data_IF_943831840901
#
_entry.id   IF_943831840901
#
_cell.length_a   1.000
_cell.length_b   1.000
_cell.length_c   1.000
_cell.angle_alpha   90.00
_cell.angle_beta   90.00
_cell.angle_gamma   90.00
#
_symmetry.space_group_name_H-M   'P 1'
#
loop_
_entity.id
_entity.type
_entity.pdbx_description
1 polymer ?
#
# COMPACT_ATOMS: atom_id res chain seq x y z
N UNK A 1 23.26 64.71 -38.54
CA UNK A 1 22.67 63.39 -38.28
C UNK A 1 21.99 62.47 -38.89
N UNK A 2 22.93 61.88 -39.72
CA UNK A 2 23.09 61.22 -41.03
C UNK A 2 21.71 60.24 -40.61
N UNK A 3 20.51 60.00 -41.55
CA UNK A 3 19.50 59.27 -41.58
C UNK A 3 20.04 58.10 -41.91
N UNK A 4 20.45 57.34 -42.52
CA UNK A 4 21.17 56.28 -42.51
C UNK A 4 21.56 55.04 -41.64
N UNK A 5 22.00 55.86 -40.42
CA UNK A 5 22.39 55.55 -38.79
C UNK A 5 21.15 55.54 -38.27
N UNK A 6 20.12 56.29 -38.02
CA UNK A 6 19.06 56.20 -37.67
C UNK A 6 17.66 55.50 -38.13
N UNK A 7 18.03 54.52 -39.06
CA UNK A 7 17.28 52.99 -39.72
C UNK A 7 17.97 52.34 -39.37
N UNK A 8 19.59 52.48 -39.36
CA UNK A 8 20.20 51.02 -38.53
C UNK A 8 20.27 50.60 -37.26
N UNK A 9 19.72 51.91 -36.58
CA UNK A 9 19.48 51.57 -34.88
C UNK A 9 18.05 51.36 -34.83
N UNK A 10 17.09 51.70 -35.43
CA UNK A 10 15.80 51.01 -35.27
C UNK A 10 15.93 50.04 -36.07
N UNK A 11 16.25 49.04 -37.03
CA UNK A 11 16.00 47.76 -37.20
C UNK A 11 16.80 46.84 -36.22
N UNK A 12 17.90 47.24 -35.45
CA UNK A 12 18.43 46.48 -34.30
C UNK A 12 17.48 46.69 -33.32
N UNK A 13 16.84 48.00 -32.67
CA UNK A 13 16.22 48.14 -31.94
C UNK A 13 14.80 47.33 -32.27
N UNK A 14 14.16 47.03 -33.64
CA UNK A 14 13.24 46.14 -33.26
C UNK A 14 13.32 44.64 -33.59
N UNK A 15 14.77 44.66 -34.26
CA UNK A 15 15.12 42.94 -34.02
C UNK A 15 15.31 42.73 -32.43
N UNK A 16 15.61 43.45 -31.66
CA UNK A 16 16.06 43.33 -29.99
C UNK A 16 15.00 43.54 -29.37
N UNK A 17 13.73 44.33 -29.75
CA UNK A 17 12.63 44.09 -29.12
C UNK A 17 11.41 42.71 -29.74
N UNK A 18 12.01 42.49 -30.99
CA UNK A 18 11.15 41.19 -31.15
C UNK A 18 12.11 39.73 -30.58
N UNK A 19 12.96 40.02 -30.44
CA UNK A 19 13.84 38.66 -28.99
C UNK A 19 13.22 39.38 -27.64
N UNK A 20 12.02 39.75 -27.28
CA UNK A 20 12.21 40.21 -25.97
C UNK A 20 10.48 39.49 -25.44
N UNK A 21 10.20 38.99 -26.68
CA UNK A 21 8.74 38.43 -26.54
C UNK A 21 8.40 37.25 -27.56
N UNK A 22 9.62 36.55 -27.81
CA UNK A 22 9.36 34.79 -28.11
C UNK A 22 8.13 34.40 -27.08
N UNK A 23 7.48 34.73 -26.82
CA UNK A 23 6.17 33.43 -26.22
C UNK A 23 6.12 32.01 -27.03
N UNK A 24 6.36 31.12 -26.21
CA UNK A 24 6.26 30.10 -26.54
C UNK A 24 5.11 29.70 -28.45
N UNK A 25 5.94 29.92 -29.43
CA UNK A 25 4.71 29.65 -30.84
C UNK A 25 5.22 28.06 -30.56
N UNK A 26 3.95 27.66 -30.39
CA UNK A 26 3.93 26.09 -30.92
C UNK A 26 3.74 25.65 -32.34
N UNK A 27 4.40 25.94 -32.79
CA UNK A 27 4.49 25.35 -33.92
C UNK A 27 4.91 23.58 -34.39
N UNK A 28 3.52 23.41 -34.70
CA UNK A 28 3.27 21.77 -35.28
C UNK A 28 3.42 21.48 -36.70
N UNK A 29 4.61 22.61 -37.27
CA UNK A 29 4.95 21.95 -38.69
C UNK A 29 5.58 21.16 -38.47
N UNK A 30 6.30 20.15 -39.44
CA UNK A 30 7.10 19.15 -39.66
C UNK A 30 8.59 19.71 -39.11
N UNK A 31 8.91 20.81 -39.35
CA UNK A 31 10.31 21.67 -39.12
C UNK A 31 9.68 22.12 -37.58
N UNK A 32 8.71 22.53 -36.98
CA UNK A 32 8.38 22.82 -35.72
C UNK A 32 8.91 21.47 -34.82
N UNK A 33 8.25 20.38 -35.49
CA UNK A 33 8.47 19.52 -34.66
C UNK A 33 10.06 18.91 -34.83
N UNK A 34 10.88 18.70 -35.94
CA UNK A 34 12.04 18.20 -35.76
C UNK A 34 12.91 19.58 -34.95
N UNK A 35 12.46 20.59 -34.70
CA UNK A 35 13.29 21.24 -34.50
C UNK A 35 13.14 20.64 -32.60
N UNK A 36 11.59 20.71 -31.39
CA UNK A 36 11.51 20.16 -31.01
C UNK A 36 12.32 18.98 -30.25
N UNK A 37 12.49 18.14 -31.43
CA UNK A 37 12.74 16.33 -31.76
C UNK A 37 14.67 16.56 -31.63
N UNK A 38 15.11 17.40 -31.84
CA UNK A 38 16.61 17.95 -31.83
C UNK A 38 17.00 18.73 -30.56
N UNK A 39 16.05 19.33 -30.38
CA UNK A 39 16.08 20.20 -28.81
C UNK A 39 16.28 18.91 -27.80
N UNK A 40 15.41 18.16 -28.14
CA UNK A 40 15.30 17.12 -27.01
C UNK A 40 16.31 16.71 -26.84
N UNK A 41 16.99 16.04 -28.19
CA UNK A 41 18.30 14.91 -28.21
C UNK A 41 19.04 15.62 -27.39
N UNK A 42 19.12 17.00 -27.86
CA UNK A 42 20.70 17.58 -26.87
C UNK A 42 20.46 18.10 -25.67
N UNK A 43 19.47 18.12 -25.17
CA UNK A 43 19.24 18.21 -23.94
C UNK A 43 19.13 16.86 -23.06
N UNK A 44 19.13 15.83 -24.03
CA UNK A 44 19.13 14.59 -23.16
C UNK A 44 20.62 13.84 -23.28
N UNK A 45 21.62 14.25 -24.28
CA UNK A 45 22.85 13.96 -24.69
C UNK A 45 22.74 12.91 -25.24
N UNK A 46 21.70 12.50 -26.29
CA UNK A 46 22.01 11.17 -27.24
C UNK A 46 22.89 11.08 -27.97
N UNK A 47 23.68 11.93 -27.91
CA UNK A 47 24.17 11.44 -28.94
C UNK A 47 24.19 12.33 -30.74
N UNK A 48 24.98 11.56 -32.04
CA UNK A 48 24.66 11.37 -33.28
C UNK A 48 23.21 11.23 -33.73
N UNK A 49 23.05 11.46 -34.36
CA UNK A 49 21.64 10.94 -35.02
C UNK A 49 22.59 9.60 -35.84
N UNK A 50 21.38 8.69 -35.60
CA UNK A 50 21.96 7.19 -35.88
C UNK A 50 21.52 6.85 -37.29
N UNK A 51 22.56 6.13 -38.22
CA UNK A 51 22.63 6.29 -39.60
C UNK A 51 21.06 5.74 -40.01
N UNK A 52 20.63 4.60 -39.79
CA UNK A 52 19.43 3.55 -39.65
C UNK A 52 18.20 4.76 -39.58
N UNK A 53 18.52 6.06 -38.93
CA UNK A 53 17.46 6.95 -38.90
C UNK A 53 17.65 8.23 -39.37
N UNK A 54 18.35 8.41 -40.64
CA UNK A 54 19.04 9.74 -40.74
C UNK A 54 18.01 11.03 -41.24
N UNK A 55 16.62 11.01 -41.13
CA UNK A 55 16.11 11.97 -40.99
C UNK A 55 14.84 11.69 -40.28
N UNK A 56 13.93 12.39 -40.13
CA UNK A 56 12.61 12.17 -38.89
C UNK A 56 11.69 11.65 -39.78
N UNK A 57 10.88 10.84 -39.04
CA UNK A 57 9.93 9.31 -39.66
C UNK A 57 8.77 9.44 -39.16
N UNK A 58 7.86 9.79 -39.85
CA UNK A 58 6.33 9.63 -39.18
C UNK A 58 6.24 8.28 -38.30
N UNK A 59 5.56 8.10 -37.33
CA UNK A 59 5.24 6.51 -36.51
C UNK A 59 4.00 6.47 -37.26
N UNK A 60 4.00 4.81 -36.99
CA UNK A 60 2.48 4.21 -37.52
C UNK A 60 1.39 4.85 -36.59
N UNK A 61 1.79 4.87 -35.20
CA UNK A 61 0.49 6.35 -34.99
C UNK A 61 0.38 7.71 -35.39
N UNK A 62 -0.91 7.67 -35.41
CA UNK A 62 -1.28 8.57 -36.34
C UNK A 62 -0.95 9.97 -35.66
N UNK A 63 -0.16 11.10 -36.33
CA UNK A 63 0.54 12.39 -36.10
C UNK A 63 1.39 12.49 -35.57
N UNK A 64 2.09 11.11 -35.32
CA UNK A 64 3.27 11.28 -34.47
C UNK A 64 4.84 11.36 -34.92
N UNK A 65 5.72 11.29 -34.82
CA UNK A 65 7.36 11.30 -35.49
C UNK A 65 8.37 10.98 -34.33
N UNK A 66 9.43 10.60 -35.11
CA UNK A 66 10.30 10.06 -34.38
C UNK A 66 11.49 10.05 -34.91
N UNK A 67 12.79 10.21 -33.99
CA UNK A 67 13.98 10.55 -35.01
C UNK A 67 14.83 9.10 -34.03
N UNK A 68 15.86 8.60 -34.45
CA UNK A 68 16.80 7.50 -33.49
C UNK A 68 18.34 8.51 -33.40
N UNK A 69 18.62 8.32 -32.20
CA UNK A 69 20.04 9.04 -31.83
C UNK A 69 20.69 7.55 -31.80
N UNK A 70 22.53 7.82 -31.28
CA UNK A 70 23.34 6.79 -30.73
C UNK A 70 22.58 6.10 -29.42
N UNK A 71 22.39 6.87 -28.45
CA UNK A 71 21.93 6.58 -27.03
C UNK A 71 20.29 6.07 -27.30
N UNK A 72 19.46 6.96 -27.67
CA UNK A 72 18.12 6.53 -27.84
C UNK A 72 17.07 7.41 -28.40
N UNK A 73 16.27 6.77 -28.57
CA UNK A 73 14.72 7.67 -29.46
C UNK A 73 14.29 8.92 -28.92
N UNK A 74 13.86 10.18 -30.00
CA UNK A 74 13.25 10.83 -29.59
C UNK A 74 11.59 10.46 -30.13
N UNK A 75 10.69 10.70 -29.24
CA UNK A 75 9.43 10.51 -29.93
C UNK A 75 8.78 11.98 -30.04
N UNK A 76 7.91 12.51 -30.62
CA UNK A 76 6.97 13.37 -30.96
C UNK A 76 5.66 12.69 -30.67
N UNK A 77 4.91 13.42 -29.29
CA UNK A 77 3.59 13.07 -28.89
C UNK A 77 2.43 13.55 -29.54
N UNK A 78 1.58 13.50 -30.38
CA UNK A 78 0.86 14.87 -31.10
C UNK A 78 -0.09 15.33 -30.16
N UNK A 79 -0.26 14.39 -29.30
CA UNK A 79 -1.76 14.32 -27.99
C UNK A 79 -1.30 15.72 -26.98
N UNK A 80 0.18 16.10 -26.74
CA UNK A 80 0.67 16.99 -25.69
C UNK A 80 1.46 17.87 -26.43
N UNK A 81 1.89 17.80 -27.90
CA UNK A 81 2.55 18.53 -28.75
C UNK A 81 3.81 18.62 -28.15
N UNK A 82 4.60 18.25 -27.58
CA UNK A 82 6.08 17.58 -27.50
C UNK A 82 6.74 16.54 -27.49
N UNK A 83 8.19 16.48 -27.47
CA UNK A 83 9.23 15.60 -27.88
C UNK A 83 9.56 14.86 -26.31
N UNK A 84 9.60 13.89 -26.47
CA UNK A 84 10.43 13.02 -25.38
C UNK A 84 11.17 11.96 -26.04
N UNK A 85 12.42 11.70 -24.80
CA UNK A 85 13.45 10.85 -24.87
C UNK A 85 13.58 9.76 -24.11
N UNK A 86 13.52 8.31 -24.94
CA UNK A 86 13.53 7.28 -24.39
C UNK A 86 14.66 6.38 -24.81
N UNK A 87 14.64 5.18 -24.21
CA UNK A 87 15.61 4.05 -24.54
C UNK A 87 15.89 3.25 -23.63
N UNK A 88 16.95 2.49 -23.46
CA UNK A 88 17.51 0.93 -22.28
C UNK A 88 16.18 0.08 -22.79
N UNK A 89 15.79 -0.62 -21.21
CA UNK A 89 14.68 -1.95 -21.18
C UNK A 89 13.37 -1.14 -21.22
N UNK A 90 13.26 -0.12 -20.62
CA UNK A 90 11.81 0.60 -21.00
C UNK A 90 11.62 0.90 -22.30
N UNK A 91 12.45 0.77 -23.20
CA UNK A 91 11.76 1.38 -24.92
C UNK A 91 11.76 0.10 -25.48
N UNK A 92 12.79 -1.16 -24.48
CA UNK A 92 12.64 -2.25 -25.15
C UNK A 92 10.80 -2.96 -24.53
N UNK A 93 10.92 -3.02 -23.51
CA UNK A 93 9.45 -3.64 -22.63
C UNK A 93 8.47 -2.33 -23.77
N UNK A 94 8.19 -1.50 -23.85
CA UNK A 94 7.39 -0.50 -24.58
C UNK A 94 7.35 -1.46 -26.28
N UNK A 95 8.37 -1.12 -27.03
CA UNK A 95 8.12 -2.32 -28.30
C UNK A 95 7.91 -3.85 -28.02
N UNK A 96 7.55 -4.25 -27.01
CA UNK A 96 7.07 -5.64 -27.01
C UNK A 96 5.59 -4.94 -26.97
N UNK A 97 4.79 -4.24 -26.00
CA UNK A 97 3.90 -3.65 -26.56
C UNK A 97 3.15 -3.11 -27.61
N UNK A 98 4.33 -3.18 -28.37
CA UNK A 98 4.10 -2.29 -30.12
C UNK A 98 4.13 -1.14 -30.45
N UNK A 99 4.71 -0.36 -29.54
CA UNK A 99 5.46 0.93 -29.37
C UNK A 99 3.84 2.15 -28.96
N UNK A 100 4.10 2.80 -30.11
CA UNK A 100 2.66 3.76 -30.23
C UNK A 100 1.72 3.49 -30.64
N UNK A 101 1.29 2.06 -31.22
CA UNK A 101 0.36 1.57 -31.82
C UNK A 101 -0.51 0.84 -30.62
N UNK A 102 0.43 0.44 -29.69
CA UNK A 102 0.16 -0.03 -28.56
C UNK A 102 -0.79 0.48 -27.61
N UNK A 103 -1.66 -0.16 -26.59
CA UNK A 103 -2.62 0.36 -25.83
C UNK A 103 -1.74 1.52 -25.00
N UNK A 104 -0.25 1.03 -24.55
CA UNK A 104 0.04 2.36 -23.57
C UNK A 104 0.63 3.65 -24.71
N UNK A 105 0.35 3.53 -25.84
CA UNK A 105 0.55 5.33 -26.74
C UNK A 105 1.72 5.66 -26.35
N UNK A 106 1.88 7.00 -26.61
CA UNK A 106 3.18 7.69 -26.98
C UNK A 106 3.90 7.89 -25.44
N UNK A 107 4.92 7.77 -25.33
CA UNK A 107 5.88 8.69 -24.54
C UNK A 107 5.16 9.98 -24.14
N UNK A 108 4.91 9.83 -22.87
CA UNK A 108 4.27 11.65 -21.91
C UNK A 108 5.00 11.82 -21.43
N UNK A 109 6.21 11.64 -21.22
CA UNK A 109 7.34 12.14 -20.48
C UNK A 109 8.74 11.18 -20.88
N UNK A 110 9.59 11.88 -20.68
CA UNK A 110 11.07 11.53 -20.71
C UNK A 110 11.58 10.28 -19.95
N UNK A 111 12.25 9.20 -20.44
CA UNK A 111 13.19 8.36 -19.47
C UNK A 111 14.03 8.91 -18.43
N UNK A 112 13.02 8.90 -17.11
CA UNK A 112 14.23 9.28 -16.21
C UNK A 112 14.26 8.39 -14.86
N UNK A 113 15.80 8.60 -14.10
CA UNK A 113 15.52 8.03 -12.87
C UNK A 113 14.52 8.04 -11.60
N UNK A 114 14.04 7.29 -10.62
CA UNK A 114 13.43 7.46 -9.67
C UNK A 114 14.02 8.57 -8.92
N UNK A 115 12.99 9.55 -8.02
CA UNK A 115 13.56 10.40 -7.14
C UNK A 115 14.88 9.63 -5.95
N UNK A 116 13.71 8.59 -4.96
CA UNK A 116 14.31 8.21 -4.12
C UNK A 116 14.95 7.08 -3.78
N UNK A 117 14.68 6.30 -4.82
CA UNK A 117 14.73 4.53 -5.20
C UNK A 117 15.75 4.05 -6.60
N UNK A 118 16.77 3.44 -6.62
CA UNK A 118 17.62 2.88 -7.46
C UNK A 118 16.60 2.41 -8.81
N UNK A 119 16.19 3.10 -9.44
CA UNK A 119 15.37 2.53 -11.01
C UNK A 119 14.99 3.89 -11.97
N UNK A 120 14.05 3.61 -12.84
CA UNK A 120 13.97 4.56 -14.22
C UNK A 120 12.30 4.57 -14.26
N UNK A 121 12.11 5.73 -14.98
CA UNK A 121 10.21 5.56 -15.56
C UNK A 121 10.45 6.17 -16.52
N UNK A 122 9.27 6.19 -17.66
CA UNK A 122 8.79 6.66 -18.35
C UNK A 122 6.87 6.60 -18.50
N UNK A 123 6.46 7.94 -18.27
CA UNK A 123 4.94 7.50 -18.22
C UNK A 123 4.49 7.73 -19.84
N UNK A 124 3.60 7.15 -20.25
CA UNK A 124 2.74 7.17 -21.36
C UNK A 124 1.43 7.50 -20.99
N UNK A 125 0.81 7.79 -22.68
CA UNK A 125 -0.35 8.34 -22.64
C UNK A 125 -1.42 7.80 -21.95
N UNK A 126 -1.54 6.54 -21.60
CA UNK A 126 -2.69 5.61 -20.78
C UNK A 126 -2.00 4.94 -19.84
N UNK A 127 -0.56 4.72 -19.34
CA UNK A 127 0.30 3.94 -18.71
C UNK A 127 1.77 4.84 -18.03
N UNK A 128 2.10 3.78 -17.19
CA UNK A 128 3.48 4.11 -17.35
C UNK A 128 4.49 2.76 -17.29
N UNK A 129 5.82 2.80 -17.67
CA UNK A 129 6.98 1.82 -17.63
C UNK A 129 7.56 2.22 -16.97
N UNK A 130 7.71 1.00 -15.82
CA UNK A 130 9.39 1.57 -14.47
C UNK A 130 9.80 0.06 -14.96
N UNK A 131 11.44 0.47 -14.48
CA UNK A 131 12.01 -0.65 -14.36
C UNK A 131 13.21 -0.35 -12.94
N UNK A 132 13.57 -1.66 -12.18
CA UNK A 132 14.09 -1.59 -10.91
C UNK A 132 14.98 -2.50 -11.33
N UNK A 133 16.45 -2.71 -10.41
CA UNK A 133 17.34 -4.39 -10.18
C UNK A 133 16.62 -4.94 -9.72
N UNK A 134 15.64 -5.29 -8.89
CA UNK A 134 14.89 -6.12 -7.92
C UNK A 134 13.73 -6.72 -9.06
N UNK A 135 12.97 -5.58 -10.07
CA UNK A 135 11.72 -6.39 -10.44
C UNK A 135 11.56 -6.45 -11.86
N UNK A 136 12.75 -5.69 -12.66
CA UNK A 136 12.61 -5.80 -13.99
C UNK A 136 12.22 -4.43 -14.45
N UNK A 137 11.58 -5.02 -16.08
CA UNK A 137 11.02 -3.71 -16.09
C UNK A 137 9.02 -4.43 -16.71
N UNK A 138 8.22 -3.46 -16.21
CA UNK A 138 7.11 -3.69 -15.92
C UNK A 138 6.40 -2.58 -16.19
N UNK A 139 5.07 -2.35 -16.91
CA UNK A 139 4.04 -1.18 -17.14
C UNK A 139 3.31 -1.47 -15.91
N UNK A 140 2.75 -0.56 -15.71
CA UNK A 140 1.24 -0.44 -15.27
C UNK A 140 0.21 0.29 -15.63
N UNK A 141 -1.08 0.51 -15.51
CA UNK A 141 -1.89 1.05 -16.74
C UNK A 141 -3.34 0.89 -15.73
N UNK A 142 -4.54 2.17 -16.18
CA UNK A 142 -5.60 2.36 -15.75
C UNK A 142 -5.45 2.38 -14.42
N UNK A 143 -6.64 1.58 -13.56
CA UNK A 143 -7.06 1.88 -12.11
C UNK A 143 -6.06 1.36 -11.64
N UNK A 144 -4.81 0.50 -11.52
CA UNK A 144 -3.91 -0.08 -10.66
C UNK A 144 -2.81 1.34 -10.65
N UNK A 145 -2.65 2.04 -11.80
CA UNK A 145 -1.65 3.15 -12.04
C UNK A 145 -2.53 4.28 -10.71
N UNK A 146 -3.87 4.45 -10.80
CA UNK A 146 -4.24 5.79 -10.65
C UNK A 146 -4.17 5.21 -9.25
N UNK A 147 -4.30 3.78 -8.59
CA UNK A 147 -4.65 3.44 -6.99
C UNK A 147 -3.23 3.13 -6.81
N UNK A 148 -1.63 3.03 -7.41
CA UNK A 148 -0.78 2.99 -7.05
C UNK A 148 0.12 4.47 -6.99
N UNK A 149 -0.03 5.59 -8.04
CA UNK A 149 0.36 6.74 -7.90
C UNK A 149 -0.39 7.45 -6.22
N UNK A 150 -1.56 7.28 -6.04
CA UNK A 150 -2.49 8.08 -4.91
C UNK A 150 -1.89 7.40 -3.40
N UNK A 151 -0.86 6.32 -3.57
CA UNK A 151 -0.30 5.47 -2.97
C UNK A 151 1.28 5.87 -2.66
N UNK A 152 1.52 6.91 -3.68
CA UNK A 152 3.22 7.19 -3.79
C UNK A 152 4.02 6.63 -4.79
N UNK A 153 3.76 5.95 -6.02
CA UNK A 153 4.77 5.11 -6.63
C UNK A 153 5.41 4.28 -6.25
N UNK A 154 6.65 4.38 -6.57
CA UNK A 154 7.17 3.49 -6.16
C UNK A 154 8.02 3.43 -4.86
N UNK A 155 7.67 4.69 -4.04
CA UNK A 155 7.83 4.84 -2.45
C UNK A 155 6.83 4.39 -1.97
N UNK A 156 5.80 3.79 -2.32
CA UNK A 156 4.68 3.11 -1.76
C UNK A 156 5.35 2.14 -0.49
N UNK A 157 4.74 2.45 1.05
CA UNK A 157 5.44 1.57 1.87
C UNK A 157 4.54 0.01 1.30
N UNK A 158 3.07 0.36 1.11
CA UNK A 158 2.36 -1.00 0.82
C UNK A 158 2.65 -2.11 -1.00
N UNK A 159 3.31 -1.17 -1.74
CA UNK A 159 3.23 -1.78 -2.96
C UNK A 159 4.84 -1.44 -3.54
N UNK A 160 5.37 -0.78 -3.39
CA UNK A 160 7.04 -0.67 -4.02
C UNK A 160 7.05 -0.58 -5.52
N UNK A 161 7.91 -1.14 -5.82
CA UNK A 161 8.09 -0.84 -7.62
C UNK A 161 6.98 -2.42 -8.03
N UNK A 162 6.39 -2.39 -9.78
CA UNK A 162 5.97 -3.07 -10.12
C UNK A 162 6.65 -4.58 -10.57
N UNK A 163 6.43 -5.71 -9.88
CA UNK A 163 6.86 -6.94 -10.23
C UNK A 163 6.22 -7.84 -11.19
N UNK A 164 5.44 -7.47 -12.00
CA UNK A 164 4.87 -8.03 -13.01
C UNK A 164 4.10 -7.19 -13.95
N UNK A 165 3.69 -7.73 -15.19
CA UNK A 165 2.78 -7.00 -15.63
C UNK A 165 1.44 -7.16 -14.88
N UNK A 166 0.52 -6.52 -16.07
CA UNK A 166 -1.05 -6.64 -15.69
C UNK A 166 -1.37 -8.12 -16.44
N UNK A 167 -2.29 -9.10 -15.21
CA UNK A 167 -2.24 -10.13 -15.86
C UNK A 167 -3.84 -10.80 -15.86
N UNK A 168 -4.19 -11.50 -16.53
CA UNK A 168 -5.56 -11.86 -16.22
C UNK A 168 -5.98 -12.80 -15.07
N UNK A 169 -7.11 -12.60 -15.03
CA UNK A 169 -7.55 -13.44 -14.03
C UNK A 169 -9.26 -14.22 -14.30
N UNK A 170 -10.15 -15.23 -13.89
CA UNK A 170 -11.77 -15.23 -13.90
C UNK A 170 -11.73 -15.90 -12.86
N UNK A 171 -12.18 -15.11 -11.69
CA UNK A 171 -12.21 -15.62 -10.27
C UNK A 171 -12.75 -15.14 -9.18
N UNK A 172 -13.99 -15.23 -9.14
CA UNK A 172 -14.83 -14.29 -8.07
C UNK A 172 -15.62 -13.28 -8.33
N UNK A 173 -15.45 -13.09 -9.69
CA UNK A 173 -15.92 -11.20 -10.55
C UNK A 173 -14.40 -10.98 -10.63
N UNK A 174 -13.19 -10.99 -10.16
CA UNK A 174 -11.96 -10.54 -10.60
C UNK A 174 -11.86 -10.31 -12.04
N UNK A 175 -11.10 -9.87 -12.50
CA UNK A 175 -10.79 -9.89 -14.27
C UNK A 175 -8.89 -9.47 -14.67
N UNK A 176 -8.30 -8.87 -13.39
CA UNK A 176 -6.64 -8.59 -13.73
C UNK A 176 -6.39 -9.02 -12.61
N UNK A 177 -5.33 -8.58 -12.37
CA UNK A 177 -4.44 -8.55 -11.31
C UNK A 177 -2.72 -8.07 -11.67
N UNK A 178 -2.00 -7.39 -11.03
CA UNK A 178 -0.82 -6.94 -11.08
C UNK A 178 0.36 -7.43 -9.31
N UNK A 179 1.16 -7.68 -9.86
CA UNK A 179 2.31 -7.99 -8.60
C UNK A 179 3.07 -6.92 -8.37
N UNK A 180 3.64 -6.42 -7.15
CA UNK A 180 3.95 -5.29 -6.87
C UNK A 180 5.33 -5.83 -5.63
N UNK A 181 6.55 -5.42 -5.44
CA UNK A 181 7.20 -5.89 -4.78
C UNK A 181 6.87 -6.23 -3.39
N UNK A 182 5.79 -5.35 -2.46
CA UNK A 182 5.10 -5.25 -1.19
C UNK A 182 3.60 -6.27 -1.18
N UNK A 183 3.29 -6.14 -2.49
CA UNK A 183 1.97 -6.46 -2.66
C UNK A 183 1.33 -6.24 -4.06
N UNK A 184 0.13 -6.93 -3.99
CA UNK A 184 -0.38 -7.31 -5.22
C UNK A 184 -2.15 -6.04 -5.59
N UNK A 185 -2.38 -6.10 -6.55
CA UNK A 185 -3.70 -5.23 -6.99
C UNK A 185 -4.47 -6.25 -7.77
N UNK A 186 -6.00 -5.96 -7.48
CA UNK A 186 -6.89 -6.70 -8.17
C UNK A 186 -7.64 -6.42 -8.76
N UNK A 187 -8.38 -5.91 -9.88
CA UNK A 187 -9.54 -5.41 -10.95
C UNK A 187 -10.77 -6.37 -10.16
N UNK A 188 -11.33 -5.73 -9.33
CA UNK A 188 -13.43 -6.25 -8.49
C UNK A 188 -13.70 -6.40 -9.75
N UNK A 189 -15.30 -7.25 -9.62
CA UNK A 189 -15.97 -7.15 -10.37
C UNK A 189 -17.39 -5.38 -10.06
N UNK A 190 -17.20 -4.41 -9.05
CA UNK A 190 -17.91 -3.60 -8.48
C UNK A 190 -16.57 -2.68 -9.45
N UNK A 191 -15.44 -3.13 -10.28
CA UNK A 191 -14.68 -1.72 -11.40
C UNK A 191 -13.92 -0.80 -10.13
N UNK A 192 -12.90 -2.30 -9.08
CA UNK A 192 -12.69 -1.43 -8.05
C UNK A 192 -10.83 -1.99 -7.87
N UNK A 193 -10.43 -1.31 -7.86
CA UNK A 193 -9.16 -1.96 -7.21
C UNK A 193 -8.93 -2.60 -5.49
N UNK A 194 -8.82 -3.85 -5.53
CA UNK A 194 -8.81 -4.14 -3.98
C UNK A 194 -6.97 -4.60 -4.12
N UNK A 195 -6.60 -4.61 -2.63
CA UNK A 195 -5.07 -4.77 -2.27
C UNK A 195 -5.17 -5.62 -1.40
N UNK A 196 -3.96 -6.51 -1.44
CA UNK A 196 -3.16 -7.57 -1.17
C UNK A 196 -2.11 -7.50 -0.58
N UNK A 197 -1.47 -7.60 0.63
CA UNK A 197 -0.30 -7.13 1.51
C UNK A 197 0.64 -8.96 0.74
N UNK A 198 0.12 -9.35 0.35
CA UNK A 198 1.10 -10.82 -0.40
C UNK A 198 1.30 -10.36 -1.86
N UNK A 199 2.58 -9.85 -1.72
CA UNK A 199 3.41 -9.56 -3.08
C UNK A 199 3.61 -11.04 -4.34
N UNK A 200 3.39 -12.00 -3.83
CA UNK A 200 3.07 -13.28 -4.55
C UNK A 200 1.72 -13.84 -4.78
N UNK A 201 0.77 -13.27 -4.13
CA UNK A 201 -0.51 -14.32 -4.46
C UNK A 201 -1.00 -13.59 -6.22
N UNK A 202 -1.76 -14.56 -6.44
CA UNK A 202 -2.41 -14.25 -7.34
C UNK A 202 -3.68 -14.73 -7.81
N UNK A 203 -4.21 -15.44 -6.22
CA UNK A 203 -5.99 -15.65 -6.29
C UNK A 203 -6.28 -14.09 -5.72
N UNK A 204 -7.27 -13.32 -5.84
CA UNK A 204 -8.18 -12.35 -5.35
C UNK A 204 -8.40 -12.86 -3.78
N UNK A 205 -8.38 -11.80 -3.17
CA UNK A 205 -9.06 -11.97 -1.71
C UNK A 205 -10.37 -12.63 -1.80
N UNK A 206 -10.14 -13.96 -1.42
CA UNK A 206 -11.89 -14.67 -1.13
C UNK A 206 -12.36 -13.53 -0.55
N UNK A 207 -13.77 -13.20 -0.59
CA UNK A 207 -14.92 -13.33 0.38
C UNK A 207 -15.13 -14.91 1.30
N UNK A 208 -14.29 -15.66 1.39
CA UNK A 208 -13.69 -16.67 2.42
C UNK A 208 -14.07 -16.13 3.47
N UNK A 209 -15.33 -15.96 4.19
CA UNK A 209 -15.82 -15.35 5.44
C UNK A 209 -14.91 -16.38 6.50
N UNK A 210 -13.72 -15.86 6.88
CA UNK A 210 -13.06 -16.69 7.60
C UNK A 210 -13.73 -16.12 9.21
N UNK A 211 -14.04 -17.54 10.09
CA UNK A 211 -14.46 -17.29 11.68
C UNK A 211 -13.50 -16.97 12.12
N UNK A 212 -13.51 -16.07 12.91
CA UNK A 212 -12.83 -15.71 14.51
C UNK A 212 -13.29 -16.65 15.52
N UNK A 213 -12.61 -17.28 15.95
CA UNK A 213 -13.04 -17.54 18.01
C UNK A 213 -12.08 -17.17 18.44
N UNK A 214 -12.82 -16.63 19.90
CA UNK A 214 -12.10 -16.19 21.27
C UNK A 214 -12.86 -17.41 21.84
N UNK A 215 -11.57 -17.88 22.48
CA UNK A 215 -11.85 -18.58 23.58
C UNK A 215 -10.81 -18.68 24.70
N UNK A 216 -11.55 -17.30 26.06
CA UNK A 216 -10.53 -17.18 27.17
C UNK A 216 -9.85 -18.70 28.06
N UNK A 217 -8.82 -18.85 28.46
CA UNK A 217 -8.41 -20.16 29.82
C UNK A 217 -7.50 -19.17 30.33
N UNK A 218 -7.77 -19.59 31.00
CA UNK A 218 -6.76 -18.94 32.71
C UNK A 218 -5.82 -20.81 32.57
N UNK A 219 -4.51 -20.62 31.86
CA UNK A 219 -3.62 -21.58 32.14
C UNK A 219 -2.68 -20.94 33.66
N UNK A 220 -3.05 -22.16 34.77
CA UNK A 220 -1.90 -21.83 35.19
C UNK A 220 -0.47 -22.87 35.08
N UNK A 221 0.62 -21.86 34.65
CA UNK A 221 1.65 -22.42 34.64
C UNK A 221 2.14 -23.46 35.14
N UNK A 222 2.23 -24.45 35.33
CA UNK A 222 2.78 -25.99 35.91
C UNK A 222 1.81 -25.54 37.59
N UNK A 223 2.15 -26.82 38.39
CA UNK A 223 2.27 -27.33 39.72
C UNK A 223 2.79 -25.94 40.42
N UNK A 224 2.21 -24.55 40.78
CA UNK A 224 2.45 -23.66 41.37
C UNK A 224 1.64 -24.12 42.73
N UNK A 225 2.75 -24.51 43.98
CA UNK A 225 2.18 -24.62 45.17
C UNK A 225 1.93 -22.84 45.55
N UNK A 226 1.29 -22.34 45.36
CA UNK A 226 1.12 -21.57 45.43
C UNK A 226 0.45 -20.62 46.73
N UNK A 227 1.94 -20.67 47.68
CA UNK A 227 1.52 -20.35 49.27
C UNK A 227 1.28 -18.69 49.11
N UNK A 228 0.21 -18.54 48.62
CA UNK A 228 -0.37 -16.64 48.27
C UNK A 228 -0.96 -16.68 50.06
N UNK A 229 -0.20 -16.06 50.53
CA UNK A 229 -1.47 -15.39 51.78
C UNK A 229 -2.29 -14.27 51.31
N UNK A 230 -1.80 -14.01 50.21
CA UNK A 230 -2.71 -12.95 49.39
C UNK A 230 -2.95 -13.51 48.19
N UNK A 231 -4.28 -13.28 48.11
CA UNK A 231 -4.78 -13.66 46.61
C UNK A 231 -5.23 -12.51 45.93
N UNK A 232 -4.09 -12.91 44.75
CA UNK A 232 -4.37 -11.31 43.49
C UNK A 232 -6.10 -12.18 42.88
N UNK A 233 -6.80 -11.23 43.26
CA UNK A 233 -8.39 -10.92 42.83
C UNK A 233 -8.50 -10.43 41.65
N UNK A 234 -8.05 -11.10 40.40
CA UNK A 234 -8.64 -10.52 39.16
C UNK A 234 -10.04 -10.38 39.06
N UNK A 235 -10.51 -9.09 39.22
CA UNK A 235 -11.74 -8.60 38.28
C UNK A 235 -12.28 -7.49 37.56
N UNK A 236 -13.03 -7.42 36.70
CA UNK A 236 -13.10 -6.12 35.98
C UNK A 236 -14.09 -6.97 34.76
N UNK A 237 -14.08 -5.76 34.10
CA UNK A 237 -14.67 -5.38 32.29
C UNK A 237 -13.22 -5.44 31.68
N UNK A 238 -13.68 -6.27 30.38
CA UNK A 238 -12.50 -6.60 29.07
C UNK A 238 -13.60 -6.66 27.92
N UNK A 239 -13.11 -6.07 26.78
CA UNK A 239 -13.62 -5.97 25.45
C UNK A 239 -12.93 -6.15 24.37
N UNK A 240 -13.61 -7.10 23.31
CA UNK A 240 -12.53 -7.62 22.23
C UNK A 240 -13.38 -7.19 21.04
N UNK A 241 -12.57 -6.14 19.96
CA UNK A 241 -13.31 -5.57 18.84
C UNK A 241 -12.41 -6.00 17.29
N UNK A 242 -12.62 -6.52 16.42
CA UNK A 242 -11.99 -6.50 15.16
C UNK A 242 -12.17 -4.70 14.61
N UNK A 243 -11.35 -4.38 13.84
CA UNK A 243 -11.12 -2.99 13.10
C UNK A 243 -10.25 -3.71 11.91
N UNK A 244 -10.97 -3.33 10.78
CA UNK A 244 -10.12 -2.78 9.21
C UNK A 244 -9.33 -1.85 9.76
N UNK A 245 -8.12 -1.78 8.75
CA UNK A 245 -7.21 -1.69 8.80
C UNK A 245 -6.94 -0.02 8.63
N UNK A 246 -8.25 0.70 8.05
CA UNK A 246 -8.49 1.63 7.89
C UNK A 246 -9.54 2.43 9.36
N UNK A 247 -9.64 1.28 10.20
CA UNK A 247 -10.27 1.87 11.66
C UNK A 247 -11.58 1.82 11.71
N UNK A 248 -12.01 1.56 10.76
CA UNK A 248 -13.92 0.98 10.83
C UNK A 248 -14.01 -0.30 11.36
N UNK A 249 -14.84 -0.46 12.69
CA UNK A 249 -15.32 -1.97 12.81
C UNK A 249 -15.82 -2.81 12.14
N UNK A 250 -15.86 -4.16 12.73
CA UNK A 250 -15.95 -5.62 12.15
C UNK A 250 -17.25 -6.20 13.17
N UNK A 251 -18.26 -5.89 13.00
CA UNK A 251 -19.58 -6.54 13.71
C UNK A 251 -19.33 -8.42 13.48
N UNK A 252 -19.57 -8.67 14.24
CA UNK A 252 -20.40 -10.33 14.56
C UNK A 252 -21.44 -10.57 13.50
N UNK A 253 -21.75 -12.15 13.13
CA UNK A 253 -22.77 -12.22 12.49
C UNK A 253 -24.09 -11.62 12.76
N UNK A 254 -24.84 -11.02 14.15
CA UNK A 254 -25.58 -10.52 15.20
C UNK A 254 -26.17 -9.09 14.68
N UNK A 255 -25.07 -8.73 14.14
CA UNK A 255 -24.64 -7.15 14.02
C UNK A 255 -24.06 -6.42 15.13
N UNK A 256 -23.30 -7.21 16.61
CA UNK A 256 -22.93 -6.79 17.91
C UNK A 256 -21.33 -6.49 17.61
N UNK A 257 -20.37 -5.79 18.13
CA UNK A 257 -19.14 -5.28 18.23
C UNK A 257 -18.18 -5.41 19.22
N UNK A 258 -19.47 -5.79 20.43
CA UNK A 258 -18.39 -5.95 21.63
C UNK A 258 -18.84 -7.35 22.09
N UNK A 259 -17.32 -8.24 22.68
CA UNK A 259 -17.45 -9.21 23.78
C UNK A 259 -16.81 -8.64 25.00
N UNK A 260 -18.16 -8.07 25.89
CA UNK A 260 -17.71 -7.57 27.16
C UNK A 260 -18.11 -8.86 27.98
N UNK A 261 -16.66 -8.73 28.28
CA UNK A 261 -16.47 -9.97 29.46
C UNK A 261 -16.21 -9.43 31.03
N UNK A 262 -17.09 -9.76 31.96
CA UNK A 262 -16.88 -9.95 33.08
C UNK A 262 -16.52 -10.73 33.83
N UNK A 263 -15.09 -10.75 34.42
CA UNK A 263 -14.06 -11.39 35.09
C UNK A 263 -14.79 -11.12 36.82
N UNK A 264 -16.18 -11.53 37.13
CA UNK A 264 -16.80 -11.50 38.32
C UNK A 264 -15.67 -11.68 39.49
N UNK A 265 -15.82 -11.05 40.83
CA UNK A 265 -15.21 -10.96 42.26
C UNK A 265 -15.95 -12.31 42.38
N UNK A 266 -15.08 -13.63 42.40
CA UNK A 266 -15.47 -14.74 43.29
C UNK A 266 -14.20 -15.08 44.42
N UNK A 267 -14.66 -15.19 45.83
CA UNK A 267 -13.86 -15.74 46.45
C UNK A 267 -12.70 -16.93 45.96
N UNK A 268 -12.06 -16.96 46.80
CA UNK A 268 -10.91 -18.38 46.33
C UNK A 268 -11.18 -19.90 46.46
N UNK A 269 -11.64 -20.25 45.58
CA UNK A 269 -11.38 -21.11 44.85
C UNK A 269 -10.48 -22.23 45.32
N UNK A 270 -10.68 -23.70 46.51
CA UNK A 270 -9.75 -24.41 46.80
C UNK A 270 -9.06 -24.87 45.36
N UNK A 271 -8.15 -24.44 44.73
CA UNK A 271 -7.20 -25.40 43.72
C UNK A 271 -7.39 -26.72 43.99
N UNK A 272 -8.30 -27.95 43.57
CA UNK A 272 -8.11 -29.25 43.59
C UNK A 272 -8.82 -29.86 42.21
N UNK A 273 -9.51 -29.15 41.24
CA UNK A 273 -10.66 -30.00 40.04
C UNK A 273 -10.38 -28.43 38.86
N UNK A 274 -9.36 -28.75 38.32
CA UNK A 274 -9.42 -28.11 37.40
C UNK A 274 -9.82 -28.97 36.05
N UNK A 275 -11.35 -28.04 36.38
CA UNK A 275 -12.38 -27.60 34.89
C UNK A 275 -12.53 -26.49 35.54
N UNK A 276 -12.34 -25.23 35.26
CA UNK A 276 -12.44 -23.77 35.17
C UNK A 276 -13.70 -23.93 33.74
N UNK A 277 -14.81 -24.35 33.77
CA UNK A 277 -15.94 -24.61 33.05
C UNK A 277 -16.38 -23.35 32.98
N UNK A 278 -16.13 -22.39 34.20
CA UNK A 278 -16.77 -21.01 34.13
C UNK A 278 -16.64 -19.70 33.82
N UNK A 279 -15.92 -20.12 32.39
CA UNK A 279 -16.14 -18.76 31.64
C UNK A 279 -15.83 -19.25 30.21
N UNK A 280 -16.70 -20.37 29.80
CA UNK A 280 -17.29 -20.65 28.28
C UNK A 280 -18.72 -19.73 27.83
N UNK A 281 -18.12 -18.35 27.83
CA UNK A 281 -18.80 -17.33 26.78
C UNK A 281 -18.62 -17.39 25.58
N UNK A 282 -20.08 -17.93 25.18
CA UNK A 282 -20.68 -18.45 23.35
C UNK A 282 -19.12 -17.68 22.43
N UNK A 283 -18.64 -19.10 21.98
CA UNK A 283 -17.86 -18.39 20.68
C UNK A 283 -18.51 -17.14 19.63
N UNK A 284 -18.16 -15.98 19.65
CA UNK A 284 -18.12 -15.19 18.95
C UNK A 284 -17.47 -15.37 17.76
N UNK A 285 -18.25 -15.15 16.53
CA UNK A 285 -18.04 -15.31 14.98
C UNK A 285 -17.63 -14.01 14.65
N UNK A 286 -16.79 -13.77 14.07
CA UNK A 286 -16.22 -12.17 12.54
C UNK A 286 -16.15 -13.20 12.00
N UNK A 287 -17.18 -12.61 10.85
CA UNK A 287 -16.94 -12.81 9.10
C UNK A 287 -16.24 -11.92 8.88
N UNK A 288 -14.73 -12.21 8.78
CA UNK A 288 -13.73 -11.48 8.11
C UNK A 288 -13.18 -12.49 6.70
N UNK A 289 -13.30 -11.37 5.75
CA UNK A 289 -12.90 -11.58 4.64
C UNK A 289 -11.08 -11.55 4.33
N UNK A 290 -10.90 -12.62 3.27
CA UNK A 290 -9.26 -12.20 3.18
C UNK A 290 -8.93 -11.09 3.18
N UNK A 291 -9.51 -9.95 2.27
CA UNK A 291 -9.30 -8.60 2.00
C UNK A 291 -9.35 -7.60 3.52
N UNK A 292 -9.96 -7.82 4.08
CA UNK A 292 -9.83 -7.35 5.52
C UNK A 292 -8.50 -7.73 6.33
N UNK A 293 -8.11 -9.51 5.69
CA UNK A 293 -6.92 -9.73 6.55
C UNK A 293 -5.68 -8.96 5.81
N UNK A 294 -6.09 -8.92 4.41
CA UNK A 294 -4.92 -8.19 3.59
C UNK A 294 -4.75 -7.10 3.85
N UNK A 295 -6.06 -6.55 4.14
CA UNK A 295 -6.04 -4.40 4.38
C UNK A 295 -4.84 -4.59 6.04
N UNK A 296 -4.60 -5.77 6.55
CA UNK A 296 -4.14 -5.86 7.70
C UNK A 296 -5.24 -5.00 8.61
N UNK A 297 -6.43 -5.94 8.78
CA UNK A 297 -7.24 -5.91 9.70
C UNK A 297 -6.41 -5.87 11.35
N UNK A 298 -6.85 -5.67 12.07
CA UNK A 298 -6.53 -5.86 13.70
C UNK A 298 -7.33 -5.97 14.58
N UNK A 299 -6.75 -6.36 15.87
CA UNK A 299 -7.98 -6.83 16.79
C UNK A 299 -7.67 -6.00 18.07
N UNK A 300 -8.80 -5.04 18.65
CA UNK A 300 -8.36 -4.57 20.06
C UNK A 300 -8.72 -4.63 21.31
N UNK A 301 -8.23 -4.67 21.96
CA UNK A 301 -8.49 -5.33 23.35
C UNK A 301 -8.27 -4.13 24.18
N UNK A 302 -9.68 -3.93 24.61
CA UNK A 302 -8.91 -2.60 25.91
C UNK A 302 -9.90 -3.81 27.74
N UNK A 303 -9.22 -3.25 28.42
CA UNK A 303 -9.63 -4.02 29.89
C UNK A 303 -9.86 -2.84 30.81
N UNK A 304 -11.04 -2.62 31.28
CA UNK A 304 -11.55 -1.80 32.40
C UNK A 304 -11.33 -2.50 33.44
N UNK A 305 -10.66 -2.21 34.97
CA UNK A 305 -10.45 -2.62 36.37
C UNK A 305 -12.04 -1.93 36.65
N UNK A 306 -12.25 -2.52 37.74
CA UNK A 306 -14.16 -1.88 38.15
C UNK A 306 -13.42 -0.73 38.87
N UNK A 307 -13.96 0.33 38.92
CA UNK A 307 -13.81 1.42 39.97
C UNK A 307 -14.19 1.85 41.15
N UNK A 308 -14.06 0.44 41.73
CA UNK A 308 -15.02 0.24 43.33
C UNK A 308 -13.57 0.26 44.85
N UNK A 309 -12.71 0.04 44.27
CA UNK A 309 -11.61 0.05 44.85
C UNK A 309 -10.89 1.26 44.85
N UNK A 310 -10.94 2.15 44.39
CA UNK A 310 -10.51 3.43 44.84
C UNK A 310 -9.66 3.59 46.44
N UNK A 311 -9.50 2.92 47.05
CA UNK A 311 -8.64 3.04 48.24
C UNK A 311 -6.97 2.66 48.38
N UNK A 312 -6.77 3.80 47.32
CA UNK A 312 -5.41 3.69 48.14
C UNK A 312 -4.02 2.25 48.04
N UNK A 313 -4.56 2.05 46.71
CA UNK A 313 -3.40 0.75 46.25
C UNK A 313 -2.90 0.74 44.92
N UNK A 314 -1.51 0.97 44.74
CA UNK A 314 -0.94 0.79 43.39
C UNK A 314 -1.19 0.03 42.39
N UNK A 315 -2.28 -1.26 42.72
CA UNK A 315 -3.08 -2.24 42.29
C UNK A 315 -3.34 -2.37 40.72
N UNK A 316 -2.77 -1.15 40.05
CA UNK A 316 -3.06 -1.37 38.24
C UNK A 316 -2.03 -2.60 38.29
N UNK A 317 -2.00 -3.20 37.61
CA UNK A 317 -1.22 -4.13 36.85
C UNK A 317 -0.36 -3.19 35.78
N UNK A 318 1.08 -2.88 36.27
CA UNK A 318 1.88 -2.59 34.90
C UNK A 318 1.97 -3.25 34.10
N UNK A 319 1.31 -3.40 33.17
CA UNK A 319 1.25 -4.30 31.79
C UNK A 319 2.42 -3.69 31.15
N UNK A 320 3.45 -4.37 30.90
CA UNK A 320 4.98 -3.87 30.01
C UNK A 320 4.85 -3.68 28.74
N UNK A 321 3.54 -3.84 27.97
CA UNK A 321 3.67 -3.81 26.44
C UNK A 321 2.13 -2.98 26.45
N UNK A 322 1.94 -1.68 26.53
CA UNK A 322 0.56 -0.89 25.94
C UNK A 322 0.07 -0.31 25.21
N UNK A 323 -0.73 -0.21 24.25
CA UNK A 323 -0.77 0.51 23.22
C UNK A 323 -2.25 1.37 23.57
N UNK A 324 -1.61 2.45 23.68
CA UNK A 324 -2.51 4.13 23.80
C UNK A 324 -3.66 3.96 25.03
N UNK A 325 -4.24 4.99 25.65
CA UNK A 325 -5.21 5.29 26.33
C UNK A 325 -6.46 5.88 25.89
N UNK A 326 -7.70 4.80 26.48
CA UNK A 326 -9.06 5.38 25.66
C UNK A 326 -9.83 5.65 27.25
N UNK A 327 -10.29 7.23 26.84
CA UNK A 327 -11.18 7.62 28.04
C UNK A 327 -12.42 6.67 27.89
N UNK A 328 -13.37 6.00 28.49
CA UNK A 328 -14.58 5.40 28.94
C UNK A 328 -15.23 5.53 30.31
N UNK A 329 -16.14 5.71 30.46
CA UNK A 329 -17.18 6.22 31.65
C UNK A 329 -16.53 6.54 32.57
N UNK A 330 -15.64 8.11 31.96
CA UNK A 330 -15.35 9.04 33.22
C UNK A 330 -13.69 8.32 33.39
N UNK A 331 -13.17 7.02 33.04
CA UNK A 331 -12.06 6.22 33.40
C UNK A 331 -11.16 6.56 32.37
N UNK A 332 -9.35 6.23 32.93
CA UNK A 332 -8.41 6.29 31.19
C UNK A 332 -8.28 4.96 31.24
N UNK A 333 -7.85 3.99 30.65
CA UNK A 333 -7.97 2.80 30.66
C UNK A 333 -7.23 2.48 29.24
N UNK A 334 -6.45 1.00 29.43
CA UNK A 334 -5.14 0.57 28.88
C UNK A 334 -6.13 -0.16 27.51
N UNK A 335 -5.01 0.32 26.46
CA UNK A 335 -5.80 -1.03 25.63
C UNK A 335 -3.90 -1.19 24.74
N UNK A 336 -4.62 -2.56 23.94
CA UNK A 336 -3.83 -3.14 23.15
C UNK A 336 -4.14 -3.58 22.12
N UNK A 337 -3.34 -3.23 20.59
CA UNK A 337 -3.60 -3.56 19.57
C UNK A 337 -3.08 -4.78 19.17
N UNK A 338 -3.07 -5.39 18.44
CA UNK A 338 -2.71 -6.75 17.72
C UNK A 338 -3.23 -6.98 15.95
N UNK A 339 -2.13 -6.93 14.90
CA UNK A 339 -2.77 -7.09 13.43
C UNK A 339 -2.80 -8.62 13.11
N UNK A 340 -3.60 -8.62 12.17
CA UNK A 340 -4.31 -10.10 12.05
C UNK A 340 -3.15 -10.82 11.26
N UNK A 341 -2.51 -9.87 9.91
CA UNK A 341 -1.58 -10.58 9.77
C UNK A 341 0.03 -11.39 10.37
N UNK A 342 -0.18 -10.42 11.92
CA UNK A 342 0.78 -11.39 12.88
C UNK A 342 0.51 -12.12 13.43
N UNK A 343 -0.82 -12.60 13.68
CA UNK A 343 -1.84 -13.17 14.16
C UNK A 343 -1.77 -14.37 12.94
N UNK A 344 -2.16 -14.65 11.60
CA UNK A 344 -2.58 -15.83 10.99
C UNK A 344 -1.11 -16.12 10.22
N UNK A 345 0.47 -16.22 10.53
CA UNK A 345 1.30 -16.61 9.81
C UNK A 345 1.70 -18.25 10.50
N UNK A 346 0.99 -19.09 11.62
CA UNK A 346 1.46 -20.48 12.07
C UNK A 346 -0.06 -21.32 11.15
N UNK A 347 0.15 -22.11 10.31
CA UNK A 347 -1.29 -22.68 9.77
C UNK A 347 -1.73 -24.05 11.00
N UNK A 348 -3.04 -23.87 10.87
CA UNK A 348 -4.04 -25.37 12.02
C UNK A 348 -3.12 -25.43 12.88
N UNK A 349 -3.28 -24.71 13.95
CA UNK A 349 -3.32 -25.02 15.33
C UNK A 349 -3.36 -23.72 16.49
N UNK A 350 -4.58 -23.73 16.89
CA UNK A 350 -4.33 -22.83 18.32
C UNK A 350 -3.14 -21.88 18.29
N UNK A 351 -3.14 -20.56 18.64
CA UNK A 351 -2.21 -19.42 19.09
C UNK A 351 -2.11 -19.12 20.73
N UNK A 352 -1.68 -19.81 21.18
CA UNK A 352 -1.64 -18.98 22.52
C UNK A 352 -0.75 -17.38 22.47
N UNK A 353 -2.12 -16.46 22.79
CA UNK A 353 -1.76 -15.18 23.11
C UNK A 353 -0.83 -14.80 24.48
N UNK A 354 0.15 -14.85 25.05
CA UNK A 354 0.75 -15.07 26.12
C UNK A 354 1.28 -13.78 26.49
N UNK A 355 0.42 -13.01 27.71
CA UNK A 355 0.81 -11.64 28.63
C UNK A 355 1.62 -12.06 29.82
N UNK A 356 2.64 -11.62 29.74
CA UNK A 356 3.76 -12.13 30.60
C UNK A 356 4.23 -11.42 31.74
N UNK A 357 4.95 -12.06 32.75
CA UNK A 357 5.73 -11.55 33.44
C UNK A 357 7.24 -12.17 33.32
N UNK A 358 8.17 -11.30 34.24
CA UNK A 358 9.49 -11.30 34.34
C UNK A 358 9.97 -12.36 35.84
N UNK A 359 9.02 -13.54 36.02
CA UNK A 359 9.42 -14.21 37.27
C UNK A 359 9.23 -13.95 38.75
N UNK A 360 7.99 -13.24 38.99
CA UNK A 360 7.72 -12.62 40.28
C UNK A 360 5.71 -12.89 39.94
N UNK A 361 5.16 -13.28 41.25
CA UNK A 361 3.52 -13.93 41.18
C UNK A 361 2.76 -12.97 40.49
N UNK A 362 2.37 -13.43 39.40
CA UNK A 362 1.48 -12.75 38.37
C UNK A 362 0.71 -13.95 37.54
N UNK A 363 -0.87 -13.66 37.54
CA UNK A 363 -1.46 -14.76 36.72
C UNK A 363 -1.37 -14.53 35.17
N UNK A 364 -1.36 -15.38 34.13
CA UNK A 364 -1.45 -14.80 33.35
C UNK A 364 -2.95 -15.51 32.36
N UNK A 365 -3.55 -14.46 31.41
CA UNK A 365 -4.35 -14.40 30.50
C UNK A 365 -3.91 -15.61 29.51
N UNK A 366 -4.07 -16.51 28.82
CA UNK A 366 -4.08 -16.94 27.65
C UNK A 366 -5.50 -17.25 26.37
N UNK A 367 -5.38 -16.88 25.76
CA UNK A 367 -6.55 -16.59 24.59
C UNK A 367 -6.04 -17.93 23.19
N UNK A 368 -7.84 -18.63 23.21
CA UNK A 368 -7.24 -19.30 21.85
C UNK A 368 -7.96 -18.24 20.75
N UNK A 369 -7.05 -17.96 19.83
CA UNK A 369 -7.15 -17.64 18.48
C UNK A 369 -7.82 -18.40 17.52
N UNK A 370 -8.84 -18.99 17.06
CA UNK A 370 -8.86 -19.68 15.49
C UNK A 370 -9.53 -19.62 14.68
N UNK A 371 -9.03 -19.58 13.44
CA UNK A 371 -9.24 -19.00 12.50
C UNK A 371 -9.41 -20.03 11.20
N UNK A 372 -10.90 -20.38 11.28
CA UNK A 372 -11.28 -21.44 10.42
C UNK A 372 -11.39 -20.54 9.02
#
# INVERSE_FOLDING_TARGET
>A
MNTKFLILVAFILLFAESNAQLSSYNDNSEYGIAQKISDKAKQRNLGKIHDESSKMRPTAGKGGWFLRYEKGWVYYNPKNQNAFAIWGDIMKKWATQGYETGWLGFPASDHSNTPNRTGAFVHFDNGSIYWSPNTGTHFVGGAFRDYWKNKGWENSSELGFPKSDEMEIFSNGYTRYQQFEKGTLFWGPDKSVTYSNNSNTTTPPNDETKVLSFTPNLISGAEVSIDVTEVIQLYGWMDLRVYKGNGQEITDADGKSFSLFNIQKKQPVSVTDYNLDFFRIADRHYNISQSDIDGNAYLRITYWLNDKDVTNSDDYLKLENYNGRWNYNGGDHPYREIKLKEIVRNGSDKKYLDIGSDGSDKVWISYYLTIK
#
